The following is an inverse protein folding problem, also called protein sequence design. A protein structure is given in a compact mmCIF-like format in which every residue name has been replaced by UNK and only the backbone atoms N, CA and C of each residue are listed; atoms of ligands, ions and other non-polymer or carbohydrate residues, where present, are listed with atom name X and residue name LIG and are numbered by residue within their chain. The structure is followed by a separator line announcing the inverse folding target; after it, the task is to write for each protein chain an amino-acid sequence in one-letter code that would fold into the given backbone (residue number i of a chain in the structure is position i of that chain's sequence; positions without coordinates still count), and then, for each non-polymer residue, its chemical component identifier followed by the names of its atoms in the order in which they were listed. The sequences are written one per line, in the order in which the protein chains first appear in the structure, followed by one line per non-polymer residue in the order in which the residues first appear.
data_IF_926617720709
#
_entry.id   IF_926617720709
#
_cell.length_a   1.000
_cell.length_b   1.000
_cell.length_c   1.000
_cell.angle_alpha   90.00
_cell.angle_beta   90.00
_cell.angle_gamma   90.00
#
_symmetry.space_group_name_H-M   'P 1'
#
loop_
_entity.id
_entity.type
_entity.pdbx_description
1 polymer ?
#
# COMPACT_ATOMS: atom_id res chain seq x y z
N UNK A 1 -4.43 5.75 -21.91
CA UNK A 1 -5.26 5.52 -20.36
C UNK A 1 -5.89 3.89 -20.20
N UNK A 2 -6.14 2.66 -21.13
CA UNK A 2 -6.21 1.30 -20.75
C UNK A 2 -4.94 0.77 -19.87
N UNK A 3 -3.83 0.84 -20.42
CA UNK A 3 -2.53 0.45 -19.58
C UNK A 3 -2.13 1.48 -18.28
N UNK A 4 -2.74 2.87 -18.23
CA UNK A 4 -2.34 3.43 -17.30
C UNK A 4 -3.44 3.15 -16.25
N UNK A 5 -4.64 2.55 -16.32
CA UNK A 5 -5.50 2.52 -15.92
C UNK A 5 -5.10 0.94 -14.75
N UNK A 6 -4.71 0.13 -15.88
CA UNK A 6 -4.26 -1.11 -15.03
C UNK A 6 -3.00 -1.47 -14.35
N UNK A 7 -2.29 -0.40 -14.49
CA UNK A 7 -0.73 -0.10 -13.86
C UNK A 7 -1.41 0.95 -12.63
N UNK A 8 -2.49 1.57 -12.66
CA UNK A 8 -2.40 1.94 -11.06
C UNK A 8 -3.58 0.87 -10.29
N UNK A 9 -4.15 -0.02 -10.76
CA UNK A 9 -4.69 -0.76 -10.19
C UNK A 9 -3.95 -1.96 -9.49
N UNK A 10 -2.81 -2.29 -10.30
CA UNK A 10 -1.58 -3.43 -9.92
C UNK A 10 -0.95 -2.73 -8.99
N UNK A 11 -0.75 -1.39 -8.73
CA UNK A 11 0.84 -0.58 -7.19
C UNK A 11 -0.42 -0.54 -6.24
N UNK A 12 -1.74 -0.16 -6.52
CA UNK A 12 -2.80 -0.68 -5.56
C UNK A 12 -2.73 -1.77 -4.50
N UNK A 13 -2.83 -2.91 -5.87
CA UNK A 13 -2.86 -4.24 -4.77
C UNK A 13 -1.66 -4.18 -4.52
N UNK A 14 -0.56 -3.88 -4.72
CA UNK A 14 1.01 -3.77 -3.94
C UNK A 14 1.24 -3.69 -2.86
N UNK A 15 0.73 -2.12 -3.01
CA UNK A 15 0.53 -1.37 -1.72
C UNK A 15 -0.55 -2.08 -0.65
N UNK A 16 -1.51 -2.40 -0.95
CA UNK A 16 -2.31 -3.41 -0.17
C UNK A 16 -2.29 -4.40 0.22
N UNK A 17 -1.54 -5.09 -0.29
CA UNK A 17 -0.68 -6.47 0.29
C UNK A 17 0.49 -6.01 1.21
N UNK A 18 1.64 -4.60 1.00
CA UNK A 18 2.44 -4.24 1.71
C UNK A 18 1.62 -3.52 3.55
N UNK A 19 0.98 -2.79 3.01
CA UNK A 19 0.03 -2.74 4.43
C UNK A 19 -0.30 -3.65 5.22
N UNK A 20 -0.80 -4.65 4.58
CA UNK A 20 -1.44 -5.74 5.31
C UNK A 20 -0.11 -6.79 5.88
N UNK A 21 0.74 -6.56 5.53
CA UNK A 21 2.00 -7.79 5.90
C UNK A 21 2.46 -7.03 7.22
N UNK A 22 2.75 -5.52 7.31
CA UNK A 22 3.12 -4.89 8.11
C UNK A 22 2.26 -4.57 8.95
N UNK A 23 0.69 -4.45 8.66
CA UNK A 23 -0.23 -4.52 9.65
C UNK A 23 0.14 -5.82 10.55
N UNK A 24 0.61 -7.16 9.91
CA UNK A 24 0.81 -8.49 10.62
C UNK A 24 1.52 -8.50 11.18
N UNK A 25 2.54 -8.12 10.75
CA UNK A 25 4.29 -7.65 11.77
C UNK A 25 3.89 -7.02 12.49
N UNK A 26 2.90 -5.61 12.74
CA UNK A 26 3.22 -4.64 14.07
C UNK A 26 2.55 -5.67 15.00
N UNK A 27 1.70 -6.37 14.77
CA UNK A 27 0.71 -7.20 15.94
C UNK A 27 1.38 -8.44 16.18
N UNK A 28 1.72 -8.96 15.73
CA UNK A 28 2.41 -10.37 15.43
C UNK A 28 4.13 -10.60 15.88
N UNK A 29 4.51 -9.74 15.48
CA UNK A 29 6.02 -9.74 15.47
C UNK A 29 6.68 -10.52 14.80
N UNK A 30 6.28 -10.87 13.80
CA UNK A 30 6.59 -11.99 12.78
C UNK A 30 8.39 -11.90 12.29
N UNK A 31 9.08 -10.67 11.91
CA UNK A 31 9.54 -9.95 11.22
C UNK A 31 11.11 -9.46 12.35
N UNK A 32 10.59 -9.62 13.39
CA UNK A 32 11.97 -9.52 14.49
C UNK A 32 11.47 -7.82 15.41
N UNK A 33 9.86 -7.28 15.06
CA UNK A 33 9.43 -5.96 15.86
C UNK A 33 10.33 -4.63 15.92
N UNK A 34 10.26 -4.38 14.52
CA UNK A 34 10.92 -3.02 14.15
C UNK A 34 9.85 -2.22 14.57
N UNK A 35 9.05 -2.03 15.27
CA UNK A 35 8.01 -0.68 15.04
C UNK A 35 7.84 0.36 13.97
N UNK A 36 9.26 0.67 14.22
CA UNK A 36 9.48 2.25 13.30
C UNK A 36 9.38 1.44 11.71
N UNK A 37 9.84 0.63 11.42
CA UNK A 37 9.88 -0.05 9.87
C UNK A 37 8.20 -0.59 10.08
N UNK A 38 7.83 -0.74 10.46
CA UNK A 38 5.84 -1.57 10.44
C UNK A 38 5.11 -0.07 10.01
N UNK A 39 5.58 0.82 10.77
CA UNK A 39 5.17 2.17 10.78
C UNK A 39 5.20 2.63 9.40
N UNK A 40 6.53 2.90 9.37
CA UNK A 40 6.49 3.75 7.76
C UNK A 40 6.03 2.88 6.65
N UNK A 41 6.08 1.51 6.59
CA UNK A 41 5.56 0.66 5.49
C UNK A 41 4.48 0.73 5.31
N UNK A 42 3.47 1.21 6.60
CA UNK A 42 1.97 1.37 6.84
C UNK A 42 1.55 2.36 6.47
N UNK A 43 2.01 3.31 6.66
CA UNK A 43 2.23 4.96 5.98
C UNK A 43 2.52 5.33 4.48
N UNK A 44 3.33 4.69 4.12
CA UNK A 44 3.72 4.63 2.88
C UNK A 44 2.74 4.02 2.17
N UNK A 45 2.42 2.60 2.62
CA UNK A 45 1.32 1.56 1.48
C UNK A 45 -0.08 2.57 1.11
N UNK A 46 -0.42 3.56 2.46
CA UNK A 46 -1.82 3.77 2.74
C UNK A 46 -1.93 5.20 1.88
N UNK A 47 -0.70 6.20 2.23
CA UNK A 47 -0.42 7.20 1.04
C UNK A 47 -0.24 6.79 -0.35
N UNK A 48 0.03 5.62 -0.83
CA UNK A 48 0.21 5.14 -2.29
C UNK A 48 -1.03 4.69 -2.51
N UNK A 49 -2.00 3.99 -1.64
CA UNK A 49 -3.47 3.85 -1.80
C UNK A 49 -4.41 4.98 -2.45
N UNK A 50 -4.41 5.70 -1.52
CA UNK A 50 -4.58 6.99 -1.75
C UNK A 50 -4.60 7.99 -2.76
N UNK A 51 -3.05 7.91 -3.30
CA UNK A 51 -3.07 8.49 -4.45
C UNK A 51 -3.63 7.71 -5.98
N UNK A 52 -3.37 6.45 -5.43
CA UNK A 52 -4.44 5.13 -6.41
C UNK A 52 -5.52 5.59 -6.72
N UNK A 53 -6.06 5.95 -5.39
CA UNK A 53 -7.83 6.16 -5.84
C UNK A 53 -7.73 7.34 -6.42
N UNK A 54 -7.52 8.64 -5.97
CA UNK A 54 -7.25 9.89 -7.09
C UNK A 54 -6.68 9.86 -8.19
N UNK A 55 -5.80 8.90 -8.79
CA UNK A 55 -5.38 8.99 -9.73
C UNK A 55 -6.60 8.15 -10.92
N UNK A 56 -7.49 6.92 -10.27
CA UNK A 56 -8.59 6.14 -10.44
C UNK A 56 -9.52 7.34 -10.81
N UNK A 57 -9.70 7.97 -9.95
CA UNK A 57 -10.61 9.41 -10.59
C UNK A 57 -10.45 10.52 -11.28
N UNK A 58 -9.55 10.95 -11.47
CA UNK A 58 -8.98 11.54 -12.42
C UNK A 58 -8.93 10.75 -14.18
N UNK A 59 -8.64 9.88 -13.87
CA UNK A 59 -8.29 8.73 -14.96
C UNK A 59 -10.01 8.62 -15.78
N UNK A 60 -11.08 8.38 -14.78
CA UNK A 60 -12.45 8.02 -15.35
C UNK A 60 -13.17 9.08 -16.18
#
# INVERSE_FOLDING_TARGET
MQTEKIITYLAMGVAGLICLLFLLDLVAGIFGRNIAMDILFILGGAFLLWQGVETIFELR
#
